data_IF_417031002704
#
_entry.id   IF_417031002704
#
_cell.length_a   1.000
_cell.length_b   1.000
_cell.length_c   1.000
_cell.angle_alpha   90.00
_cell.angle_beta   90.00
_cell.angle_gamma   90.00
#
_symmetry.space_group_name_H-M   'P 1'
#
loop_
_entity.id
_entity.type
_entity.pdbx_description
1 polymer ?
#
# COMPACT_ATOMS: atom_id res chain seq x y z
N UNK A 1 -10.97 44.91 13.13
CA UNK A 1 -9.53 44.28 13.10
C UNK A 1 -9.70 43.38 14.42
N UNK A 2 -9.99 42.09 14.71
CA UNK A 2 -9.02 40.71 14.11
C UNK A 2 -10.03 39.35 14.12
N UNK A 3 -10.41 39.29 12.87
CA UNK A 3 -10.76 37.76 12.97
C UNK A 3 -9.88 36.74 12.08
N UNK A 4 -9.00 37.36 11.36
CA UNK A 4 -8.50 36.95 9.76
C UNK A 4 -7.09 36.08 10.61
N UNK A 5 -6.95 35.75 11.59
CA UNK A 5 -5.40 34.62 11.47
C UNK A 5 -5.63 33.27 12.34
N UNK A 6 -6.73 33.50 12.81
CA UNK A 6 -7.25 31.71 13.13
C UNK A 6 -7.95 30.99 12.53
N UNK A 7 -8.07 30.92 11.35
CA UNK A 7 -8.47 30.18 9.92
C UNK A 7 -7.03 29.48 8.96
N UNK A 8 -6.12 30.24 9.28
CA UNK A 8 -4.52 29.68 8.55
C UNK A 8 -4.06 28.72 9.60
N UNK A 9 -3.92 28.46 10.70
CA UNK A 9 -2.86 27.55 11.40
C UNK A 9 -3.34 26.58 11.56
N UNK A 10 -4.91 26.14 11.25
CA UNK A 10 -5.75 25.03 11.11
C UNK A 10 -5.39 24.14 9.64
N UNK A 11 -5.65 25.20 8.70
CA UNK A 11 -5.54 24.29 7.18
C UNK A 11 -4.00 23.77 7.51
N UNK A 12 -2.62 24.04 7.84
CA UNK A 12 -1.29 23.55 7.78
C UNK A 12 -1.10 22.29 8.55
N UNK A 13 -1.83 21.77 9.43
CA UNK A 13 -1.47 20.99 9.83
C UNK A 13 -2.81 19.81 9.39
N UNK A 14 -3.60 19.98 8.93
CA UNK A 14 -4.79 19.27 8.09
C UNK A 14 -4.02 18.83 7.09
N UNK A 15 -3.25 19.09 6.14
CA UNK A 15 -2.85 18.66 5.31
C UNK A 15 -1.56 17.31 5.39
N UNK A 16 -1.04 17.14 6.63
CA UNK A 16 -0.65 16.22 7.39
C UNK A 16 -1.04 14.90 7.24
N UNK A 17 -2.08 14.95 7.41
CA UNK A 17 -2.78 13.70 7.89
C UNK A 17 -3.04 12.52 6.40
N UNK A 18 -2.08 11.62 6.04
CA UNK A 18 -2.20 11.13 4.78
C UNK A 18 -4.00 10.84 4.07
N UNK A 19 -4.75 10.26 4.81
CA UNK A 19 -6.54 10.31 4.89
C UNK A 19 -6.89 11.77 4.41
N UNK A 20 -6.40 12.42 4.56
CA UNK A 20 -6.54 14.04 4.58
C UNK A 20 -6.50 14.45 2.85
N UNK A 21 -4.96 13.80 2.89
CA UNK A 21 -4.58 13.94 1.28
C UNK A 21 -5.37 13.27 0.39
N UNK A 22 -5.58 12.09 0.67
CA UNK A 22 -6.43 11.42 -0.44
C UNK A 22 -8.05 11.82 -0.76
N UNK A 23 -8.29 12.49 0.18
CA UNK A 23 -9.55 13.08 0.32
C UNK A 23 -10.10 14.23 -0.02
N UNK A 24 -8.99 15.00 -0.27
CA UNK A 24 -8.49 16.37 -0.93
C UNK A 24 -8.22 16.32 -2.47
N UNK A 25 -7.62 15.35 -2.67
CA UNK A 25 -7.43 14.50 -3.88
C UNK A 25 -8.71 14.41 -5.04
N UNK A 26 -9.60 13.07 -4.04
CA UNK A 26 -11.12 13.07 -4.19
C UNK A 26 -11.85 14.62 -4.42
N UNK A 27 -11.65 15.58 -3.73
CA UNK A 27 -12.49 16.80 -3.50
C UNK A 27 -12.68 17.66 -4.45
N UNK A 28 -11.47 17.61 -5.00
CA UNK A 28 -10.55 18.44 -6.11
C UNK A 28 -10.78 18.33 -7.58
N UNK A 29 -11.81 17.03 -7.36
CA UNK A 29 -11.83 15.85 -8.81
C UNK A 29 -10.61 16.14 -9.67
N UNK A 30 -9.70 15.07 -8.89
CA UNK A 30 -8.63 14.83 -9.58
C UNK A 30 -8.63 12.85 -9.29
N UNK A 31 -9.38 12.50 -8.48
CA UNK A 31 -9.46 11.01 -8.31
C UNK A 31 -10.76 10.51 -8.42
N UNK A 32 -11.62 10.01 -9.19
CA UNK A 32 -13.21 9.66 -9.19
C UNK A 32 -13.21 8.78 -7.70
N UNK A 33 -13.70 8.95 -6.86
CA UNK A 33 -14.17 8.19 -5.07
C UNK A 33 -14.92 6.95 -5.52
N UNK A 34 -15.13 6.84 -6.96
CA UNK A 34 -16.10 5.50 -6.90
C UNK A 34 -15.25 4.29 -7.84
N UNK A 35 -14.47 5.07 -8.48
CA UNK A 35 -13.36 4.06 -9.26
C UNK A 35 -12.20 4.46 -9.11
N UNK A 36 -11.50 4.14 -8.62
CA UNK A 36 -10.39 4.25 -7.93
C UNK A 36 -9.00 3.71 -9.41
N UNK A 37 -8.43 4.21 -9.88
CA UNK A 37 -6.99 3.99 -10.16
C UNK A 37 -6.09 3.83 -9.25
N UNK A 38 -5.37 2.70 -8.62
CA UNK A 38 -4.14 2.82 -8.02
C UNK A 38 -2.97 3.44 -8.51
N UNK A 39 -2.70 2.86 -9.46
CA UNK A 39 -1.53 3.95 -10.11
C UNK A 39 -1.79 5.12 -10.45
N UNK A 40 -2.90 6.20 -10.47
CA UNK A 40 -3.23 7.24 -10.93
C UNK A 40 -3.46 7.81 -9.38
N UNK A 41 -3.86 7.45 -8.52
CA UNK A 41 -3.67 8.06 -6.78
C UNK A 41 -2.33 8.00 -6.38
N UNK A 42 -1.98 6.80 -6.75
CA UNK A 42 -0.55 6.90 -6.25
C UNK A 42 0.27 7.63 -6.54
N UNK A 43 0.57 8.17 -7.81
CA UNK A 43 0.93 9.25 -8.10
C UNK A 43 1.04 10.70 -7.64
N UNK A 44 -0.28 10.53 -8.32
CA UNK A 44 -0.58 12.17 -7.53
C UNK A 44 -0.35 12.34 -5.42
N UNK A 45 -0.92 11.49 -5.35
CA UNK A 45 0.03 10.92 -3.84
C UNK A 45 1.15 11.91 -3.33
N UNK A 46 2.15 10.77 -4.17
CA UNK A 46 3.42 11.43 -4.00
C UNK A 46 3.62 12.93 -4.63
N UNK A 47 3.06 13.23 -5.29
CA UNK A 47 3.26 14.64 -6.21
C UNK A 47 2.84 15.89 -5.11
N UNK A 48 1.62 15.33 -4.09
CA UNK A 48 1.19 15.95 -3.47
C UNK A 48 1.97 16.29 -1.96
N UNK A 49 2.90 14.85 -1.60
CA UNK A 49 3.36 14.96 -0.89
C UNK A 49 5.21 15.91 -1.07
N UNK A 50 5.76 15.86 -2.21
CA UNK A 50 6.74 16.17 -2.68
C UNK A 50 6.63 17.85 -2.68
N UNK A 51 5.72 17.97 -2.56
CA UNK A 51 5.08 19.65 -2.55
C UNK A 51 4.86 20.09 -1.18
N UNK A 52 4.44 19.39 -0.30
CA UNK A 52 4.72 19.32 1.01
C UNK A 52 5.77 19.59 1.27
N UNK A 53 6.45 18.33 1.02
CA UNK A 53 8.21 18.94 1.56
C UNK A 53 8.87 20.07 1.19
N UNK A 54 8.46 20.27 -0.32
CA UNK A 54 9.30 21.99 -0.36
C UNK A 54 8.75 23.44 0.02
N UNK A 55 7.53 23.42 0.22
CA UNK A 55 7.03 24.10 1.04
C UNK A 55 7.51 24.41 2.98
N UNK A 56 8.91 23.25 2.85
CA UNK A 56 9.14 23.43 4.41
C UNK A 56 8.41 22.55 5.38
N UNK A 57 6.87 22.11 4.77
CA UNK A 57 5.90 21.11 6.11
C UNK A 57 6.75 20.01 6.37
N UNK A 58 5.84 19.70 7.52
CA UNK A 58 6.80 18.40 8.29
C UNK A 58 5.65 17.51 7.78
N UNK A 59 6.25 16.52 7.19
CA UNK A 59 5.31 15.35 6.55
C UNK A 59 5.40 14.16 7.60
N UNK A 60 4.42 13.63 7.91
CA UNK A 60 4.34 12.63 8.97
C UNK A 60 5.22 11.83 8.40
N UNK A 61 5.51 10.43 9.65
CA UNK A 61 5.64 9.49 9.13
C UNK A 61 4.71 8.29 8.65
N UNK A 62 3.48 8.80 9.20
CA UNK A 62 2.23 7.68 8.46
C UNK A 62 1.87 7.92 7.02
N UNK A 63 2.35 9.40 7.01
CA UNK A 63 2.43 10.06 5.53
C UNK A 63 2.86 8.91 4.39
N UNK A 64 4.50 9.11 4.96
CA UNK A 64 5.75 8.38 4.43
C UNK A 64 5.22 6.81 4.55
N UNK A 65 4.64 6.24 5.28
CA UNK A 65 4.48 5.03 5.50
C UNK A 65 3.07 4.59 4.42
N UNK A 66 1.98 5.38 4.24
CA UNK A 66 1.01 5.49 3.25
C UNK A 66 1.64 5.26 1.70
N UNK A 67 2.36 6.32 1.55
CA UNK A 67 3.29 6.08 -0.02
C UNK A 67 4.32 5.25 -0.15
N UNK A 68 4.92 4.42 0.46
CA UNK A 68 5.01 2.72 0.98
C UNK A 68 4.15 1.82 0.28
N UNK A 69 3.33 2.11 1.12
CA UNK A 69 1.96 1.01 1.08
C UNK A 69 1.27 1.20 -0.50
N UNK A 70 1.02 2.48 -0.73
CA UNK A 70 0.26 3.01 -2.27
C UNK A 70 1.79 2.27 -3.00
N UNK A 71 2.48 2.34 -3.31
CA UNK A 71 3.60 2.15 -4.14
C UNK A 71 4.02 1.09 -4.56
N UNK A 72 3.69 -0.30 -3.47
CA UNK A 72 3.52 -1.67 -3.13
C UNK A 72 2.71 -2.10 -3.90
N UNK A 73 1.35 -1.74 -3.79
CA UNK A 73 0.16 -2.18 -4.80
C UNK A 73 0.13 -1.06 -6.18
N UNK A 74 0.69 -0.24 -6.30
CA UNK A 74 1.26 -0.15 -7.52
C UNK A 74 1.91 -1.12 -8.57
N UNK A 75 2.85 -1.65 -7.64
CA UNK A 75 3.93 -2.15 -8.47
C UNK A 75 3.14 -3.85 -8.61
N UNK A 76 1.88 -3.96 -7.74
CA UNK A 76 1.28 -5.57 -7.98
C UNK A 76 0.48 -5.29 -8.81
N UNK A 77 -0.25 -4.14 -8.95
CA UNK A 77 -1.08 -3.49 -10.04
C UNK A 77 -0.52 -3.83 -11.62
N UNK A 78 0.73 -3.42 -11.53
CA UNK A 78 1.46 -3.63 -12.68
C UNK A 78 1.58 -4.47 -13.17
N UNK A 79 2.27 -5.72 -12.39
CA UNK A 79 2.65 -7.09 -12.53
C UNK A 79 1.14 -7.36 -13.21
N UNK A 80 0.42 -7.72 -12.21
CA UNK A 80 -0.58 -8.91 -13.04
C UNK A 80 -0.92 -8.17 -14.16
N UNK A 81 -1.10 -6.99 -14.75
CA UNK A 81 -1.93 -6.45 -16.14
C UNK A 81 -0.25 -6.99 -17.35
N UNK A 82 0.83 -7.41 -16.48
CA UNK A 82 2.03 -7.94 -17.53
C UNK A 82 1.59 -9.63 -17.72
N UNK A 83 1.19 -10.03 -16.89
CA UNK A 83 0.89 -11.72 -16.81
C UNK A 83 -0.17 -11.73 -18.11
N UNK A 84 0.38 -12.23 -19.36
CA UNK A 84 -0.94 -12.34 -19.92
C UNK A 84 -1.64 -13.19 -19.45
N UNK A 85 -3.10 -13.92 -19.25
CA UNK A 85 -4.05 -14.64 -19.12
C UNK A 85 -3.41 -15.96 -19.89
N UNK A 86 -2.92 -16.78 -18.69
CA UNK A 86 -2.40 -18.60 -18.70
C UNK A 86 -3.18 -18.89 -20.08
N UNK A 87 -2.85 -18.39 -21.36
CA UNK A 87 -2.96 -19.02 -22.90
C UNK A 87 -2.16 -20.84 -22.58
N UNK A 88 -2.78 -21.46 -21.89
CA UNK A 88 -2.15 -22.93 -21.95
C UNK A 88 -2.01 -22.94 -23.73
N UNK A 89 -0.64 -22.76 -24.10
CA UNK A 89 0.03 -22.88 -25.51
C UNK A 89 0.13 -24.34 -25.35
N UNK A 90 -0.97 -24.61 -25.66
CA UNK A 90 -1.66 -26.13 -26.67
C UNK A 90 -0.17 -26.25 -27.79
N UNK A 91 1.32 -26.70 -26.97
CA UNK A 91 2.52 -27.19 -27.73
C UNK A 91 2.04 -28.79 -28.33
N UNK A 92 1.33 -28.15 -29.50
CA UNK A 92 1.13 -29.88 -30.79
C UNK A 92 1.48 -30.99 -30.14
N UNK A 93 0.58 -31.47 -30.32
CA UNK A 93 0.17 -32.84 -30.86
C UNK A 93 -1.02 -33.32 -30.87
N UNK A 94 -0.66 -33.10 -32.66
CA UNK A 94 -1.61 -33.09 -33.77
C UNK A 94 -2.39 -34.54 -33.85
N UNK A 95 -3.30 -35.08 -33.23
CA UNK A 95 -4.20 -35.67 -32.59
C UNK A 95 -5.53 -35.11 -33.21
N UNK A 96 -6.35 -36.25 -33.95
CA UNK A 96 -7.48 -35.97 -34.83
C UNK A 96 -8.46 -35.61 -33.21
N UNK A 97 -8.41 -34.72 -33.29
CA UNK A 97 -9.58 -34.45 -32.10
C UNK A 97 -10.87 -34.27 -32.94
N UNK A 98 -11.84 -35.23 -33.50
CA UNK A 98 -12.82 -34.78 -34.53
C UNK A 98 -13.75 -35.49 -33.42
N UNK A 99 -14.03 -36.42 -32.11
CA UNK A 99 -15.00 -37.11 -31.68
C UNK A 99 -15.39 -36.90 -30.97
N UNK A 100 -14.14 -35.75 -29.64
CA UNK A 100 -14.86 -35.64 -28.41
C UNK A 100 -14.67 -34.04 -28.30
N UNK A 101 -15.60 -33.54 -28.06
CA UNK A 101 -16.09 -31.92 -27.63
C UNK A 101 -15.67 -32.06 -26.23
N UNK A 102 -14.46 -30.76 -26.14
CA UNK A 102 -13.94 -30.33 -24.87
C UNK A 102 -15.26 -29.61 -24.42
N UNK A 103 -15.29 -29.78 -23.49
CA UNK A 103 -16.24 -29.10 -22.59
C UNK A 103 -15.39 -27.67 -22.41
N UNK A 104 -15.77 -26.36 -23.13
CA UNK A 104 -15.00 -25.25 -22.53
C UNK A 104 -15.12 -25.00 -21.01
N UNK A 105 -14.27 -24.92 -20.86
CA UNK A 105 -14.26 -24.31 -19.12
C UNK A 105 -14.78 -23.04 -19.03
N UNK A 106 -15.71 -22.55 -18.52
CA UNK A 106 -16.18 -21.26 -18.22
C UNK A 106 -15.34 -20.44 -17.72
N UNK A 107 -14.71 -19.51 -18.69
CA UNK A 107 -14.07 -17.74 -19.30
C UNK A 107 -14.18 -17.83 -16.90
N UNK A 108 -13.05 -17.82 -16.71
CA UNK A 108 -13.28 -17.20 -15.22
C UNK A 108 -13.06 -15.80 -15.30
N UNK A 109 -14.29 -15.14 -15.21
CA UNK A 109 -14.69 -13.83 -15.30
C UNK A 109 -13.72 -13.81 -13.96
N UNK A 110 -12.56 -13.06 -13.90
CA UNK A 110 -12.18 -11.98 -12.87
C UNK A 110 -13.06 -11.06 -12.67
N UNK A 111 -14.28 -10.40 -12.14
CA UNK A 111 -15.07 -9.57 -11.85
C UNK A 111 -13.83 -8.48 -11.30
N UNK A 112 -13.61 -7.26 -12.00
CA UNK A 112 -12.65 -6.41 -11.65
C UNK A 112 -13.83 -5.50 -11.32
N UNK A 113 -13.87 -6.00 -9.99
CA UNK A 113 -14.88 -4.80 -9.19
C UNK A 113 -14.02 -3.08 -9.41
N UNK A 114 -14.41 -2.48 -9.56
CA UNK A 114 -13.66 -0.60 -9.40
C UNK A 114 -13.61 -0.95 -8.04
N UNK A 115 -12.39 -0.71 -7.20
CA UNK A 115 -12.04 -0.29 -5.82
C UNK A 115 -12.91 1.17 -5.33
N UNK A 116 -13.36 1.54 -4.85
CA UNK A 116 -14.17 2.47 -3.75
C UNK A 116 -12.93 3.40 -3.06
N UNK A 117 -13.32 4.38 -3.05
CA UNK A 117 -11.81 5.27 -2.01
C UNK A 117 -12.59 5.04 -0.55
N UNK A 118 -13.58 4.65 -0.37
CA UNK A 118 -13.64 3.91 1.26
C UNK A 118 -12.95 2.42 1.29
N UNK A 119 -12.91 1.67 0.47
CA UNK A 119 -12.06 0.52 0.59
C UNK A 119 -11.21 0.32 0.53
N UNK A 120 -10.50 1.48 -0.64
CA UNK A 120 -8.58 1.83 -0.02
C UNK A 120 -8.79 2.02 0.83
N UNK A 121 -9.36 3.22 1.44
CA UNK A 121 -8.87 3.63 2.91
C UNK A 121 -8.77 2.81 3.88
N UNK A 122 -9.89 1.33 3.88
CA UNK A 122 -10.28 0.55 4.83
C UNK A 122 -8.81 -0.35 4.37
N UNK A 123 -8.07 -1.01 3.69
CA UNK A 123 -7.30 -1.70 3.29
C UNK A 123 -5.61 -0.99 3.32
N UNK A 124 -5.60 0.41 3.34
CA UNK A 124 -4.53 1.49 3.65
C UNK A 124 -4.01 1.07 5.66
N UNK A 125 -5.41 1.51 6.05
CA UNK A 125 -5.55 1.01 7.92
C UNK A 125 -5.36 -0.09 7.97
N UNK A 126 -6.10 -1.08 7.35
CA UNK A 126 -5.72 -2.38 7.89
C UNK A 126 -3.97 -2.96 7.46
N UNK A 127 -3.40 -2.08 5.98
CA UNK A 127 -2.08 -2.51 6.19
C UNK A 127 -0.72 -1.83 7.19
N UNK A 128 -1.56 -0.39 7.67
CA UNK A 128 -0.95 0.16 8.65
C UNK A 128 -0.78 -0.62 10.05
N UNK A 129 -1.91 -1.14 10.40
CA UNK A 129 -1.97 -2.11 11.98
C UNK A 129 -1.07 -3.49 11.76
N UNK A 130 -1.31 -4.05 10.35
CA UNK A 130 -0.39 -5.24 10.05
C UNK A 130 1.24 -4.85 10.04
N UNK A 131 1.56 -3.65 9.76
CA UNK A 131 3.07 -3.16 9.94
C UNK A 131 3.16 -2.87 11.53
N UNK A 132 2.77 -2.46 11.99
CA UNK A 132 2.30 -1.86 13.30
C UNK A 132 3.00 -3.26 14.13
N UNK A 133 1.93 -4.08 13.75
CA UNK A 133 2.54 -5.89 14.66
C UNK A 133 3.66 -6.17 14.20
N UNK A 134 3.91 -5.83 12.97
CA UNK A 134 5.13 -6.39 12.39
C UNK A 134 6.55 -5.69 12.96
N UNK A 135 6.83 -4.48 13.02
CA UNK A 135 7.52 -3.36 13.95
C UNK A 135 7.76 -3.95 15.56
N UNK A 136 6.62 -4.19 16.09
CA UNK A 136 6.52 -4.69 17.57
C UNK A 136 7.10 -6.22 17.88
N UNK A 137 6.92 -7.23 16.17
CA UNK A 137 7.40 -8.47 16.72
C UNK A 137 9.19 -8.28 16.47
N UNK A 138 9.29 -7.46 15.77
CA UNK A 138 11.06 -7.35 15.12
C UNK A 138 11.57 -6.73 16.33
N UNK A 139 11.12 -5.88 17.53
CA UNK A 139 11.00 -5.03 18.51
C UNK A 139 11.24 -6.34 19.39
N UNK A 140 10.45 -6.88 19.96
CA UNK A 140 10.55 -8.16 21.13
C UNK A 140 11.72 -9.11 20.44
N UNK A 141 11.55 -9.93 18.98
CA UNK A 141 12.86 -10.92 18.96
C UNK A 141 14.49 -9.98 19.29
N UNK A 142 14.54 -8.66 18.74
CA UNK A 142 15.91 -8.20 19.30
C UNK A 142 15.75 -7.93 20.70
N UNK A 143 15.15 -7.81 21.65
CA UNK A 143 15.18 -7.88 23.07
C UNK A 143 15.51 -8.96 23.99
N UNK A 144 14.60 -10.27 23.33
CA UNK A 144 15.12 -11.77 23.39
C UNK A 144 16.53 -12.21 23.12
N UNK A 145 17.03 -11.79 21.72
CA UNK A 145 18.36 -11.32 21.51
C UNK A 145 19.76 -10.78 21.98
N UNK A 146 19.24 -9.50 22.40
CA UNK A 146 19.77 -8.75 23.55
C UNK A 146 20.30 -9.73 25.03
N UNK A 147 19.05 -9.92 25.66
CA UNK A 147 19.10 -11.09 26.63
C UNK A 147 19.52 -11.76 26.58
N UNK A 148 19.49 -13.21 25.78
CA UNK A 148 20.16 -14.28 25.38
C UNK A 148 21.85 -13.65 25.21
N UNK A 149 21.86 -12.83 24.33
CA UNK A 149 23.98 -12.51 24.82
C UNK A 149 24.24 -11.96 25.71
N UNK A 150 23.43 -11.19 26.68
CA UNK A 150 23.78 -10.63 27.94
C UNK A 150 23.68 -11.93 28.83
N UNK A 151 23.26 -13.23 28.66
CA UNK A 151 23.22 -14.34 29.12
C UNK A 151 24.29 -15.17 29.39
N UNK A 152 24.49 -15.32 28.05
CA UNK A 152 25.92 -16.06 27.47
C UNK A 152 27.08 -15.28 27.83
N UNK A 153 27.26 -14.30 27.86
CA UNK A 153 28.29 -13.35 28.47
C UNK A 153 28.78 -13.45 29.98
N UNK A 154 27.73 -13.62 30.60
CA UNK A 154 27.71 -13.80 32.05
C UNK A 154 27.89 -15.04 32.48
N UNK A 155 28.29 -16.02 31.75
CA UNK A 155 28.33 -17.40 32.23
C UNK A 155 29.91 -17.40 31.86
N UNK A 156 30.08 -16.33 30.43
CA UNK A 156 31.89 -16.31 30.43
C UNK A 156 32.84 -15.96 31.20
N UNK A 157 31.91 -15.17 32.38
CA UNK A 157 32.93 -14.59 33.26
C UNK A 157 32.84 -15.30 34.30
N UNK A 158 32.09 -16.13 34.46
CA UNK A 158 32.39 -16.77 36.06
C UNK A 158 33.26 -18.55 35.74
N UNK A 159 33.64 -18.75 35.20
CA UNK A 159 34.80 -19.73 35.21
C UNK A 159 35.95 -18.87 34.42
N UNK A 160 36.70 -18.53 36.22
CA UNK A 160 37.96 -18.14 36.45
C UNK A 160 38.36 -18.93 37.71
#
# INVERSE_FOLDING_TARGET
MTNGEAEAVTGEKILEEPIEILVNLARNGEIDPWNIDIVEITDKFLRQVEELEKMDLRVSGRTLLYAAILLRMKSNALVEVEEPPEEFMDEGDNFEISDYPVPTLPLRRASRRPVTLEELLAELKKAEVIEERRIERIRSKKEVHRTTIKEVLAIAHEED
#
